data_IF_797997987720
#
_entry.id   IF_797997987720
#
_cell.length_a   1.000
_cell.length_b   1.000
_cell.length_c   1.000
_cell.angle_alpha   90.00
_cell.angle_beta   90.00
_cell.angle_gamma   90.00
#
_symmetry.space_group_name_H-M   'P 1'
#
loop_
_entity.id
_entity.type
_entity.pdbx_description
1 polymer ?
#
# COMPACT_ATOMS: atom_id res chain seq x y z
N UNK A 1 17.86 -16.58 -18.48
CA UNK A 1 17.51 -16.45 -17.01
C UNK A 1 18.15 -15.61 -15.45
N UNK A 2 17.58 -14.88 -15.59
CA UNK A 2 18.86 -14.35 -14.29
C UNK A 2 18.31 -14.97 -12.85
N UNK A 3 19.21 -15.06 -11.68
CA UNK A 3 19.26 -15.32 -10.45
C UNK A 3 17.79 -14.98 -10.25
N UNK A 4 17.16 -15.31 -9.84
CA UNK A 4 16.06 -15.08 -9.07
C UNK A 4 15.77 -14.04 -8.04
N UNK A 5 16.60 -14.43 -6.50
CA UNK A 5 17.16 -13.51 -5.76
C UNK A 5 17.82 -11.87 -6.08
N UNK A 6 18.59 -12.40 -7.29
CA UNK A 6 19.00 -10.84 -8.24
C UNK A 6 17.77 -9.81 -8.41
N UNK A 7 17.25 -10.73 -9.39
CA UNK A 7 15.94 -9.86 -10.20
C UNK A 7 14.90 -9.94 -9.78
N UNK A 8 15.04 -10.08 -7.83
CA UNK A 8 13.70 -10.02 -6.99
C UNK A 8 14.45 -8.20 -6.18
N UNK A 9 15.91 -8.27 -6.17
CA UNK A 9 16.12 -7.06 -5.87
C UNK A 9 16.46 -6.46 -6.73
N UNK A 10 16.89 -6.31 -7.81
CA UNK A 10 16.56 -4.94 -9.15
C UNK A 10 15.15 -4.59 -8.83
N UNK A 11 14.16 -5.23 -8.92
CA UNK A 11 12.98 -4.76 -8.70
C UNK A 11 12.43 -4.10 -7.58
N UNK A 12 13.26 -4.33 -6.54
CA UNK A 12 13.10 -3.74 -5.31
C UNK A 12 13.77 -1.97 -5.21
N UNK A 13 15.05 -2.37 -6.28
CA UNK A 13 15.56 -1.17 -6.05
C UNK A 13 15.00 0.00 -7.17
N UNK A 14 14.31 -0.90 -8.49
CA UNK A 14 13.69 0.17 -8.88
C UNK A 14 11.57 1.13 -8.14
N UNK A 15 11.70 0.08 -7.18
CA UNK A 15 10.54 0.97 -6.61
C UNK A 15 11.28 1.72 -5.51
N UNK A 16 12.52 2.36 -5.26
CA UNK A 16 13.12 3.46 -4.01
C UNK A 16 12.55 4.69 -4.88
N UNK A 17 12.37 4.44 -5.86
CA UNK A 17 12.13 6.54 -6.76
C UNK A 17 10.61 6.79 -6.55
N UNK A 18 9.84 5.55 -6.78
CA UNK A 18 8.49 5.25 -6.35
C UNK A 18 8.20 5.92 -4.76
N UNK A 19 8.76 5.05 -3.67
CA UNK A 19 8.60 5.16 -2.91
C UNK A 19 9.13 6.58 -2.03
N UNK A 20 10.11 7.10 -2.65
CA UNK A 20 10.79 8.54 -2.57
C UNK A 20 9.71 9.47 -2.73
N UNK A 21 9.81 9.55 -4.09
CA UNK A 21 8.26 10.29 -4.72
C UNK A 21 7.14 10.04 -3.49
N UNK A 22 6.94 9.16 -3.81
CA UNK A 22 5.10 9.67 -2.39
C UNK A 22 6.02 9.64 -0.85
N UNK A 23 6.97 9.56 -0.16
CA UNK A 23 7.22 9.86 0.62
C UNK A 23 7.58 11.66 0.76
N UNK A 24 8.42 12.47 -0.22
CA UNK A 24 7.88 13.63 -0.88
C UNK A 24 6.31 14.18 -0.48
N UNK A 25 5.64 13.81 -1.11
CA UNK A 25 3.73 13.68 -0.88
C UNK A 25 3.60 14.06 0.48
N UNK A 26 3.51 13.04 1.15
CA UNK A 26 3.11 12.68 2.99
C UNK A 26 3.98 13.81 3.15
N UNK A 27 5.46 13.88 3.48
CA UNK A 27 6.25 14.95 4.24
C UNK A 27 5.56 16.17 3.98
N UNK A 28 4.87 16.92 2.51
CA UNK A 28 4.54 17.98 2.30
C UNK A 28 3.25 18.21 3.16
N UNK A 29 2.01 17.17 3.24
CA UNK A 29 0.97 17.06 3.78
C UNK A 29 1.71 17.71 5.11
N UNK A 30 2.22 16.95 6.03
CA UNK A 30 2.48 17.18 7.36
C UNK A 30 2.78 19.17 7.40
N UNK A 31 4.27 19.07 6.24
CA UNK A 31 4.85 20.70 5.99
C UNK A 31 3.90 21.37 6.47
N UNK A 32 2.57 21.20 5.52
CA UNK A 32 1.09 22.05 5.56
C UNK A 32 0.92 22.72 7.24
N UNK A 33 1.51 22.03 7.90
CA UNK A 33 0.86 22.00 9.57
C UNK A 33 -0.81 22.17 9.23
N UNK A 34 -1.25 20.58 8.74
CA UNK A 34 -2.77 20.52 9.04
C UNK A 34 -3.19 20.26 10.27
N UNK A 35 -4.51 21.08 10.08
CA UNK A 35 -5.19 21.18 11.17
C UNK A 35 -6.03 19.62 12.25
N UNK A 36 -6.09 19.95 12.63
CA UNK A 36 -7.08 18.58 13.74
C UNK A 36 -7.80 17.68 12.41
N UNK A 37 -8.96 18.28 12.01
CA UNK A 37 -9.84 17.91 11.47
C UNK A 37 -9.39 17.35 9.86
N UNK A 38 -8.28 18.02 9.28
CA UNK A 38 -7.29 17.58 7.94
C UNK A 38 -6.50 16.11 8.29
N UNK A 39 -6.00 16.17 9.71
CA UNK A 39 -5.43 14.74 10.33
C UNK A 39 -6.80 13.91 10.54
N UNK A 40 -8.02 14.36 11.07
CA UNK A 40 -8.80 13.31 11.49
C UNK A 40 -9.07 12.57 9.64
N UNK A 41 -9.16 13.78 9.10
CA UNK A 41 -10.00 13.08 7.54
C UNK A 41 -8.49 11.86 6.88
N UNK A 42 -7.17 12.26 7.26
CA UNK A 42 -6.16 11.64 6.48
C UNK A 42 -6.22 10.11 7.65
N UNK A 43 -6.31 9.81 8.46
CA UNK A 43 -6.23 8.70 9.61
C UNK A 43 -7.23 8.32 9.47
N UNK A 44 -8.47 8.42 8.86
CA UNK A 44 -9.87 7.69 8.62
C UNK A 44 -9.62 7.07 7.43
N UNK A 45 -9.23 8.10 6.49
CA UNK A 45 -8.79 7.20 5.07
C UNK A 45 -7.69 6.17 5.05
N UNK A 46 -6.89 6.23 5.84
CA UNK A 46 -5.66 5.22 6.27
C UNK A 46 -6.81 4.42 7.08
N UNK A 47 -7.26 4.25 7.85
CA UNK A 47 -7.71 3.33 8.75
C UNK A 47 -9.18 2.38 7.50
N UNK A 48 -9.65 3.13 6.86
CA UNK A 48 -10.27 2.19 5.86
C UNK A 48 -9.67 1.61 5.24
N UNK A 49 -8.56 1.85 4.31
CA UNK A 49 -7.51 1.37 3.73
C UNK A 49 -7.17 0.18 4.22
N UNK A 50 -6.94 -0.26 5.28
CA UNK A 50 -6.30 -0.73 6.53
C UNK A 50 -7.46 -2.04 6.33
N UNK A 51 -8.54 -1.83 6.67
CA UNK A 51 -9.57 -2.70 6.57
C UNK A 51 -9.83 -3.30 5.53
N UNK A 52 -9.46 -2.44 4.48
CA UNK A 52 -9.96 -3.14 2.70
C UNK A 52 -8.38 -4.41 2.69
N UNK A 53 -7.64 -3.69 2.97
CA UNK A 53 -5.98 -5.00 2.91
C UNK A 53 -6.41 -5.59 3.77
N UNK A 54 -7.40 -6.04 4.85
CA UNK A 54 -7.58 -7.12 5.79
C UNK A 54 -8.37 -8.14 4.76
N UNK A 55 -9.23 -7.68 4.12
CA UNK A 55 -10.32 -8.43 3.28
C UNK A 55 -9.66 -8.55 2.54
N UNK A 56 -8.79 -8.40 1.78
CA UNK A 56 -8.02 -9.41 0.44
C UNK A 56 -7.08 -9.73 0.98
N UNK A 57 -6.70 -9.83 1.90
CA UNK A 57 -5.50 -10.95 2.64
C UNK A 57 -6.23 -12.30 2.68
N UNK A 58 -6.96 -11.87 3.57
CA UNK A 58 -8.31 -12.96 3.78
C UNK A 58 -8.46 -13.66 2.42
N UNK A 59 -9.28 -12.75 2.04
CA UNK A 59 -9.86 -13.65 0.40
C UNK A 59 -7.78 -14.58 -0.49
N UNK A 60 -7.01 -13.80 -0.15
CA UNK A 60 -5.70 -14.70 -0.16
C UNK A 60 -5.70 -16.05 -0.14
N UNK A 61 -5.78 -16.20 1.64
CA UNK A 61 -5.83 -17.09 2.12
C UNK A 61 -6.83 -17.94 2.02
N UNK A 62 -8.36 -17.68 1.96
CA UNK A 62 -9.43 -18.55 1.50
C UNK A 62 -9.05 -19.24 0.26
N UNK A 63 -8.61 -18.57 -0.74
CA UNK A 63 -8.37 -19.02 -2.21
C UNK A 63 -7.05 -19.66 -2.66
N UNK A 64 -6.15 -19.75 -1.54
CA UNK A 64 -5.52 -20.54 -1.57
C UNK A 64 -5.20 -22.02 -2.13
N UNK A 65 -4.55 -22.61 -3.28
CA UNK A 65 -4.42 -23.81 -3.54
C UNK A 65 -4.32 -25.13 -2.42
N UNK A 66 -5.06 -26.23 -2.75
CA UNK A 66 -4.89 -27.30 -1.43
C UNK A 66 -3.37 -27.39 -0.77
N UNK A 67 -2.57 -27.50 -1.94
CA UNK A 67 -1.31 -28.23 -1.74
C UNK A 67 -0.35 -26.90 -1.39
N UNK A 68 -0.77 -25.33 -1.06
CA UNK A 68 -0.06 -24.51 -0.62
C UNK A 68 0.65 -24.35 0.55
N UNK A 69 2.12 -24.41 0.42
CA UNK A 69 2.81 -24.64 1.59
C UNK A 69 2.35 -23.63 3.04
N UNK A 70 2.06 -24.85 4.32
CA UNK A 70 1.92 -24.40 5.60
C UNK A 70 2.49 -22.94 6.26
N UNK A 71 3.72 -22.87 6.03
CA UNK A 71 4.07 -21.55 5.81
C UNK A 71 3.78 -20.78 5.50
N UNK A 72 3.66 -20.13 4.24
CA UNK A 72 2.50 -19.35 3.34
C UNK A 72 1.70 -19.10 3.95
N UNK A 73 0.44 -20.65 3.92
CA UNK A 73 -0.57 -19.66 5.03
C UNK A 73 -0.53 -18.75 6.30
N UNK A 74 0.27 -19.48 7.09
CA UNK A 74 0.56 -19.01 8.36
C UNK A 74 1.37 -17.37 8.14
N UNK A 75 1.65 -17.32 7.07
CA UNK A 75 2.58 -15.87 6.98
C UNK A 75 1.62 -14.71 6.73
N UNK A 76 0.15 -15.31 5.48
CA UNK A 76 -1.02 -14.50 5.22
C UNK A 76 -1.52 -14.32 6.14
N UNK A 77 -1.61 -15.30 7.43
CA UNK A 77 -2.93 -15.20 8.26
C UNK A 77 -2.09 -14.16 9.17
N UNK A 78 -0.70 -14.22 9.80
CA UNK A 78 -0.23 -13.22 9.94
C UNK A 78 -0.04 -11.76 9.81
N UNK A 79 -0.02 -11.65 8.23
CA UNK A 79 -0.36 -10.54 7.49
C UNK A 79 -1.93 -9.73 7.80
N UNK A 80 -2.49 -10.74 7.93
CA UNK A 80 -4.09 -10.62 8.05
C UNK A 80 -4.45 -10.35 9.78
N UNK A 81 -3.50 -10.60 10.33
CA UNK A 81 -4.04 -10.44 12.26
C UNK A 81 -3.46 -8.81 12.31
N UNK A 82 -2.05 -8.78 11.53
CA UNK A 82 -1.52 -6.96 11.69
C UNK A 82 -2.10 -6.02 10.87
N UNK A 83 -3.03 -6.12 9.81
CA UNK A 83 -4.11 -5.48 9.06
C UNK A 83 -5.06 -5.09 10.04
N UNK A 84 -5.91 -6.14 11.02
CA UNK A 84 -6.79 -6.05 11.31
C UNK A 84 -6.79 -5.03 13.09
N UNK A 85 -4.72 -5.07 12.93
CA UNK A 85 -4.30 -4.64 14.44
C UNK A 85 -3.99 -3.38 13.96
N UNK A 86 -3.98 -2.90 12.75
CA UNK A 86 -3.24 -1.30 12.12
C UNK A 86 -4.63 -0.61 11.85
N UNK A 87 -5.83 -1.59 11.48
CA UNK A 87 -7.38 -0.94 11.86
C UNK A 87 -7.51 -0.28 13.01
N UNK A 88 -7.02 -1.14 14.05
CA UNK A 88 -7.93 -1.15 15.18
C UNK A 88 -6.80 0.36 15.70
N UNK A 89 -5.66 0.48 15.72
CA UNK A 89 -4.77 1.26 16.12
C UNK A 89 -4.79 2.71 15.46
N UNK A 90 -5.20 2.90 14.28
CA UNK A 90 -5.58 4.14 13.76
C UNK A 90 -6.42 4.66 14.54
N UNK A 91 -7.80 3.88 14.53
CA UNK A 91 -8.95 3.94 15.05
C UNK A 91 -9.00 5.01 16.45
N UNK A 92 -7.80 4.22 17.36
CA UNK A 92 -7.93 4.49 18.63
C UNK A 92 -6.88 5.63 18.94
N UNK A 93 -5.80 5.91 17.64
CA UNK A 93 -5.22 6.94 17.55
C UNK A 93 -6.33 8.31 17.42
N UNK A 94 -7.38 8.01 16.37
CA UNK A 94 -8.19 8.98 15.95
C UNK A 94 -8.76 9.64 17.29
N UNK A 95 -9.29 8.59 17.86
CA UNK A 95 -10.43 8.74 19.22
C UNK A 95 -9.66 9.21 20.21
N UNK A 96 -8.11 9.12 20.23
CA UNK A 96 -7.11 9.86 21.28
C UNK A 96 -6.56 11.36 21.09
N UNK A 97 -7.09 11.36 19.69
CA UNK A 97 -6.49 12.65 19.00
C UNK A 97 -7.53 13.62 19.20
N UNK A 98 -8.87 12.77 19.30
CA UNK A 98 -10.18 13.90 19.11
C UNK A 98 -10.87 13.99 20.55
N UNK A 99 -10.77 13.10 21.24
CA UNK A 99 -11.29 12.90 22.44
C UNK A 99 -12.57 12.42 22.34
N UNK A 100 -12.77 12.18 21.32
CA UNK A 100 -14.46 11.62 20.95
C UNK A 100 -14.39 9.76 20.06
N UNK A 101 -15.58 9.17 20.57
CA UNK A 101 -15.74 7.74 19.65
C UNK A 101 -15.68 8.08 18.66
N UNK A 102 -15.36 7.27 17.55
CA UNK A 102 -15.34 7.44 16.53
C UNK A 102 -16.80 6.37 16.15
N UNK A 103 -17.89 7.01 15.42
CA UNK A 103 -18.56 6.04 14.92
C UNK A 103 -18.42 5.26 13.51
N UNK A 104 -17.63 3.54 13.35
CA UNK A 104 -17.43 3.15 12.41
C UNK A 104 -18.36 3.17 11.25
N UNK A 105 -19.85 2.91 11.99
CA UNK A 105 -21.27 2.62 11.02
C UNK A 105 -21.56 3.73 10.34
N UNK A 106 -21.36 4.97 11.02
CA UNK A 106 -21.31 6.05 9.89
C UNK A 106 -20.01 5.99 8.90
N UNK A 107 -18.59 5.73 9.64
CA UNK A 107 -17.56 6.45 8.52
C UNK A 107 -17.02 5.44 7.75
N UNK A 108 -17.58 4.16 7.67
CA UNK A 108 -16.57 3.36 6.89
C UNK A 108 -16.99 3.17 5.55
N UNK A 109 -18.66 3.50 5.88
CA UNK A 109 -19.51 3.37 4.32
C UNK A 109 -19.42 4.79 3.83
N UNK A 110 -19.11 5.80 4.36
CA UNK A 110 -18.84 7.24 3.83
C UNK A 110 -17.45 7.20 3.24
N UNK A 111 -16.63 6.45 3.68
CA UNK A 111 -15.25 6.23 3.07
C UNK A 111 -15.25 5.51 2.23
N UNK A 112 -15.51 4.31 2.36
CA UNK A 112 -15.55 3.33 1.27
C UNK A 112 -16.85 4.04 -0.15
N UNK A 113 -17.53 4.62 0.02
CA UNK A 113 -17.83 5.85 -1.00
C UNK A 113 -16.81 6.27 -2.05
N UNK A 114 -16.11 6.59 -1.35
CA UNK A 114 -14.96 7.41 -2.37
C UNK A 114 -13.93 6.28 -2.27
N UNK A 115 -13.74 5.31 -3.62
CA UNK A 115 -12.76 4.39 -3.89
C UNK A 115 -11.78 4.79 -4.76
N UNK A 116 -11.37 6.34 -5.10
CA UNK A 116 -10.65 6.88 -6.10
C UNK A 116 -9.37 6.56 -5.22
N UNK A 117 -9.40 6.64 -4.05
CA UNK A 117 -7.67 6.88 -3.54
C UNK A 117 -6.69 5.88 -2.59
N UNK A 118 -7.37 4.46 -2.66
CA UNK A 118 -7.27 3.56 -1.52
C UNK A 118 -6.13 2.42 -2.55
N UNK A 119 -5.18 2.21 -1.88
CA UNK A 119 -3.88 1.27 -1.94
C UNK A 119 -4.71 0.14 -2.18
N UNK A 120 -5.33 -0.10 -1.27
CA UNK A 120 -5.90 -1.70 -1.41
C UNK A 120 -6.87 -2.12 -3.06
N UNK A 121 -7.02 -1.31 -3.61
CA UNK A 121 -7.50 -1.28 -5.06
C UNK A 121 -6.46 -1.80 -6.09
N UNK A 122 -5.09 -1.28 -5.50
CA UNK A 122 -4.32 -2.16 -6.31
C UNK A 122 -4.31 -3.57 -6.24
N UNK A 123 -4.78 -4.23 -4.87
CA UNK A 123 -4.49 -5.67 -5.11
C UNK A 123 -6.11 -5.89 -6.02
N UNK A 124 -7.44 -5.46 -6.09
CA UNK A 124 -8.38 -6.02 -6.92
C UNK A 124 -7.86 -5.78 -7.86
N UNK A 125 -7.11 -4.28 -8.92
CA UNK A 125 -6.84 -4.63 -10.53
C UNK A 125 -6.13 -5.26 -10.68
N UNK A 126 -5.16 -5.90 -9.62
CA UNK A 126 -3.84 -7.10 -10.76
C UNK A 126 -4.38 -8.44 -9.95
N UNK A 127 -5.41 -8.67 -9.44
CA UNK A 127 -6.27 -10.15 -8.95
C UNK A 127 -5.23 -10.75 -8.35
N UNK A 128 -4.77 -10.40 -6.94
CA UNK A 128 -3.91 -10.34 -6.04
C UNK A 128 -4.59 -11.81 -5.71
N UNK A 129 -5.10 -12.12 -5.23
CA UNK A 129 -6.25 -13.26 -4.59
C UNK A 129 -5.98 -14.73 -5.05
N UNK A 130 -5.55 -14.01 -6.98
CA UNK A 130 -5.30 -15.11 -7.45
C UNK A 130 -4.31 -15.55 -8.57
N UNK A 131 -3.21 -14.33 -8.41
CA UNK A 131 -2.35 -14.54 -9.10
C UNK A 131 -0.77 -14.32 -8.02
N UNK A 132 -0.07 -15.40 -7.50
CA UNK A 132 0.81 -15.50 -6.98
C UNK A 132 1.88 -14.30 -7.24
N UNK A 133 2.30 -14.29 -8.21
CA UNK A 133 3.08 -13.06 -8.81
C UNK A 133 2.78 -12.06 -8.59
N UNK A 134 1.49 -11.52 -8.33
CA UNK A 134 0.74 -10.10 -8.39
C UNK A 134 0.85 -9.94 -6.90
N UNK A 135 0.63 -10.81 -6.18
CA UNK A 135 0.38 -11.04 -4.46
C UNK A 135 1.89 -10.81 -4.41
N UNK A 136 2.99 -11.34 -4.50
CA UNK A 136 4.68 -11.31 -3.78
C UNK A 136 4.77 -9.79 -4.23
N UNK A 137 4.23 -8.98 -5.72
CA UNK A 137 4.99 -8.17 -6.37
C UNK A 137 3.80 -6.28 -5.11
N UNK A 138 2.18 -6.90 -5.39
CA UNK A 138 1.78 -5.96 -4.09
C UNK A 138 2.48 -5.84 -2.73
N UNK A 139 2.38 -7.36 -2.26
CA UNK A 139 3.16 -7.12 -0.72
C UNK A 139 4.88 -6.32 -0.80
N UNK A 140 5.61 -6.81 -1.97
CA UNK A 140 7.06 -5.67 -1.86
C UNK A 140 6.85 -4.01 -2.77
N UNK A 141 5.65 -3.95 -3.49
CA UNK A 141 5.66 -2.62 -3.98
C UNK A 141 4.46 -1.78 -3.05
N UNK A 142 3.13 -2.05 -2.35
CA UNK A 142 2.52 -1.25 -2.34
C UNK A 142 2.51 -1.67 -0.67
N UNK A 143 2.80 -2.13 0.26
CA UNK A 143 3.14 -2.33 1.50
C UNK A 143 4.63 -1.89 1.46
N UNK A 144 5.82 -2.22 0.46
CA UNK A 144 7.08 -1.26 1.00
C UNK A 144 6.79 -0.09 0.68
N UNK A 145 5.93 0.68 -0.10
CA UNK A 145 5.24 2.04 -0.27
C UNK A 145 4.80 2.72 1.30
N UNK A 146 4.27 1.13 1.48
CA UNK A 146 3.15 1.70 2.79
C UNK A 146 3.93 2.32 4.49
N UNK A 147 4.81 1.25 4.47
CA UNK A 147 5.75 1.35 5.32
C UNK A 147 6.76 2.27 5.48
N UNK A 148 7.11 2.86 3.99
CA UNK A 148 7.83 3.98 4.00
C UNK A 148 7.06 5.73 4.20
N UNK A 149 5.68 5.67 3.75
CA UNK A 149 5.11 6.57 4.31
C UNK A 149 4.22 6.41 5.43
N UNK A 150 4.13 5.41 6.36
CA UNK A 150 4.00 5.39 8.07
C UNK A 150 5.01 5.98 8.65
N UNK A 151 5.91 5.85 8.10
CA UNK A 151 7.80 6.50 8.71
C UNK A 151 7.64 7.64 8.41
N UNK A 152 7.27 8.26 7.20
CA UNK A 152 7.20 9.70 7.43
C UNK A 152 6.25 10.25 8.25
N UNK A 153 4.83 9.93 8.71
CA UNK A 153 3.93 10.53 9.46
C UNK A 153 4.01 10.13 10.77
N UNK A 154 5.18 9.45 11.23
CA UNK A 154 5.49 8.61 12.80
C UNK A 154 6.62 9.89 12.86
N UNK A 155 7.61 10.43 11.70
CA UNK A 155 8.56 11.09 12.10
C UNK A 155 8.09 12.71 12.16
N UNK A 156 6.90 12.91 11.50
CA UNK A 156 6.34 14.34 11.45
C UNK A 156 5.02 14.44 12.26
N UNK A 157 4.61 13.51 13.52
CA UNK A 157 3.88 13.51 14.37
C UNK A 157 4.04 14.17 15.84
N UNK A 158 4.42 15.03 16.35
CA UNK A 158 4.92 15.79 17.85
C UNK A 158 4.22 15.20 18.88
N UNK A 159 3.20 14.53 18.93
CA UNK A 159 2.41 13.38 20.02
C UNK A 159 3.20 12.38 19.98
N UNK A 160 3.98 11.92 21.03
CA UNK A 160 4.84 10.63 21.21
C UNK A 160 3.81 9.23 20.90
N UNK A 161 2.60 8.85 21.70
CA UNK A 161 1.39 8.12 21.53
C UNK A 161 1.36 8.28 19.43
N UNK A 162 1.37 8.82 19.14
CA UNK A 162 0.77 8.41 18.06
C UNK A 162 1.72 8.61 16.93
N UNK A 163 3.17 8.60 17.59
CA UNK A 163 4.39 8.77 16.42
C UNK A 163 4.49 6.99 16.79
N UNK A 164 4.71 6.91 17.71
CA UNK A 164 5.01 5.65 17.97
C UNK A 164 3.98 4.41 17.67
N UNK A 165 2.90 4.84 17.60
CA UNK A 165 1.87 3.81 16.97
C UNK A 165 1.81 3.47 15.29
N UNK A 166 2.60 5.09 14.77
CA UNK A 166 2.54 4.83 13.32
C UNK A 166 3.94 4.09 13.00
N UNK A 167 4.64 4.42 13.75
CA UNK A 167 6.40 3.83 13.45
C UNK A 167 5.91 2.31 13.89
N UNK A 168 4.97 1.99 14.66
CA UNK A 168 4.76 0.16 14.39
C UNK A 168 4.41 -0.42 13.50
N UNK A 169 3.27 0.66 13.15
CA UNK A 169 2.64 -0.20 11.38
C UNK A 169 3.78 0.04 10.74
N UNK A 170 4.67 0.88 10.73
CA UNK A 170 5.46 0.97 9.40
C UNK A 170 6.49 -0.45 9.84
N UNK A 171 6.69 -0.47 10.81
CA UNK A 171 7.98 -1.60 11.22
C UNK A 171 7.12 -3.49 10.77
N UNK A 172 5.70 -2.86 10.58
CA UNK A 172 5.41 -4.37 10.45
C UNK A 172 4.59 -4.26 8.98
N UNK A 173 4.38 -2.75 8.05
CA UNK A 173 4.52 -3.49 6.42
C UNK A 173 5.74 -3.47 5.94
N UNK A 174 6.65 -3.06 6.83
CA UNK A 174 8.07 -3.38 6.13
C UNK A 174 8.71 -4.98 6.18
N UNK A 175 8.36 -5.71 6.86
CA UNK A 175 8.24 -7.14 7.43
C UNK A 175 6.98 -7.41 6.16
N UNK A 176 5.86 -6.98 6.19
CA UNK A 176 5.22 -7.94 4.88
C UNK A 176 6.07 -7.40 3.55
N UNK A 177 6.03 -6.36 3.23
CA UNK A 177 7.60 -6.20 2.07
C UNK A 177 8.83 -7.28 1.67
N UNK A 178 9.39 -7.24 3.04
CA UNK A 178 10.02 -8.70 2.99
C UNK A 178 9.38 -9.96 2.79
N UNK A 179 8.46 -10.46 2.96
CA UNK A 179 8.01 -11.33 2.47
C UNK A 179 7.19 -11.65 0.85
N UNK A 180 7.07 -10.58 0.38
CA UNK A 180 6.70 -10.49 -0.53
C UNK A 180 7.88 -11.00 -1.58
N UNK A 181 9.04 -10.46 -1.00
CA UNK A 181 10.67 -10.43 -1.76
C UNK A 181 10.75 -11.89 -1.02
N UNK A 182 10.62 -12.49 -0.10
CA UNK A 182 11.28 -13.92 -0.17
C UNK A 182 10.53 -14.93 -1.45
N UNK A 183 8.80 -14.65 -1.28
CA UNK A 183 7.70 -15.37 -2.01
C UNK A 183 8.47 -15.33 -3.58
N UNK A 184 8.44 -13.92 -4.24
CA UNK A 184 8.89 -13.83 -5.60
C UNK A 184 9.93 -14.23 -5.52
N UNK A 185 11.35 -14.82 -5.01
CA UNK A 185 12.27 -15.34 -5.28
C UNK A 185 12.22 -17.08 -5.16
N UNK A 186 11.19 -17.58 -4.57
CA UNK A 186 11.10 -18.48 -4.91
C UNK A 186 10.47 -18.96 -6.00
N UNK A 187 9.54 -18.16 -6.36
CA UNK A 187 8.48 -18.60 -7.45
C UNK A 187 8.61 -18.08 -8.97
N UNK A 188 9.84 -17.46 -8.89
CA UNK A 188 10.07 -16.45 -10.38
C UNK A 188 11.25 -17.08 -11.13
N UNK A 189 11.30 -18.39 -11.30
CA UNK A 189 12.37 -19.63 -11.67
C UNK A 189 12.35 -19.95 -13.11
N UNK A 190 11.63 -19.10 -13.94
CA UNK A 190 11.61 -19.04 -15.49
C UNK A 190 11.80 -17.63 -16.30
N UNK A 191 12.17 -17.85 -17.02
CA UNK A 191 12.66 -16.11 -17.91
C UNK A 191 10.89 -15.55 -18.20
N UNK A 192 10.35 -16.71 -18.40
CA UNK A 192 8.72 -15.56 -18.58
C UNK A 192 8.42 -15.67 -17.51
N UNK A 193 8.07 -15.83 -16.13
CA UNK A 193 7.88 -15.90 -15.19
C UNK A 193 8.66 -14.06 -14.68
N UNK A 194 10.09 -14.40 -14.93
CA UNK A 194 10.38 -12.90 -14.78
C UNK A 194 10.19 -11.86 -16.04
N UNK A 195 9.95 -12.04 -16.82
CA UNK A 195 9.08 -11.15 -17.58
C UNK A 195 7.99 -10.12 -17.50
N UNK A 196 7.08 -11.43 -16.89
CA UNK A 196 5.83 -11.13 -16.44
C UNK A 196 5.62 -10.41 -15.37
N UNK A 197 6.67 -10.74 -14.36
CA UNK A 197 7.12 -9.93 -12.94
C UNK A 197 7.17 -8.54 -13.37
N UNK A 198 8.08 -8.50 -14.57
CA UNK A 198 8.58 -6.82 -14.60
C UNK A 198 7.72 -6.06 -15.37
N UNK A 199 6.83 -6.56 -16.05
CA UNK A 199 5.69 -6.05 -16.71
C UNK A 199 4.58 -5.36 -15.78
N UNK A 200 3.92 -6.79 -14.85
CA UNK A 200 3.15 -6.54 -13.85
C UNK A 200 3.85 -5.86 -12.83
N UNK A 201 5.00 -5.68 -12.42
CA UNK A 201 5.48 -4.66 -11.43
C UNK A 201 5.51 -3.12 -11.95
N UNK A 202 5.79 -2.96 -13.50
CA UNK A 202 5.94 -1.33 -13.80
C UNK A 202 4.05 -0.77 -13.81
N UNK A 203 3.57 -1.88 -14.41
CA UNK A 203 2.19 -1.61 -14.62
C UNK A 203 1.60 -0.54 -12.78
N UNK A 204 1.97 -2.00 -11.79
CA UNK A 204 1.19 -1.80 -10.14
C UNK A 204 2.55 -0.64 -9.51
N UNK A 205 3.19 -0.14 -10.14
CA UNK A 205 4.06 0.81 -9.92
C UNK A 205 3.32 2.42 -10.02
N UNK A 206 2.56 2.07 -11.43
CA UNK A 206 2.43 3.21 -12.13
C UNK A 206 0.88 3.95 -11.92
N UNK A 207 0.42 2.50 -11.47
CA UNK A 207 -1.33 2.58 -10.93
C UNK A 207 -1.20 2.98 -9.60
N UNK A 208 -0.41 2.68 -8.76
CA UNK A 208 -0.09 2.93 -7.02
C UNK A 208 0.11 4.30 -7.33
N UNK A 209 1.34 4.86 -8.08
CA UNK A 209 1.48 6.70 -7.90
C UNK A 209 0.44 7.50 -8.23
N UNK A 210 -0.28 6.91 -9.39
CA UNK A 210 -1.43 7.44 -9.66
C UNK A 210 -2.99 7.57 -8.86
N UNK A 211 -3.26 6.55 -8.39
CA UNK A 211 -4.23 6.09 -7.25
C UNK A 211 -3.92 7.44 -6.21
N UNK A 212 -2.13 7.32 -5.51
CA UNK A 212 -2.00 8.70 -4.92
C UNK A 212 -2.21 10.16 -4.87
N UNK A 213 -2.08 10.35 -6.78
CA UNK A 213 -2.20 11.99 -7.47
C UNK A 213 -3.66 11.50 -7.38
N UNK A 214 -4.47 10.77 -7.22
CA UNK A 214 -5.92 11.04 -8.00
C UNK A 214 -6.88 11.90 -6.62
N UNK A 215 -6.22 12.05 -5.14
CA UNK A 215 -6.47 12.91 -4.47
C UNK A 215 -6.06 13.60 -3.89
N UNK A 216 -4.91 14.41 -4.55
CA UNK A 216 -4.13 15.23 -4.31
C UNK A 216 -3.16 15.69 -5.38
N UNK A 217 -3.33 17.21 -5.72
CA UNK A 217 -2.59 17.39 -7.00
C UNK A 217 -0.70 17.14 -6.73
N UNK A 218 -0.15 16.07 -7.47
CA UNK A 218 1.28 16.01 -6.97
C UNK A 218 2.56 16.86 -7.28
N UNK A 219 2.86 17.17 -5.87
CA UNK A 219 3.91 17.97 -5.86
C UNK A 219 4.72 18.26 -6.95
N UNK A 220 5.45 19.18 -7.53
CA UNK A 220 6.62 19.23 -8.69
C UNK A 220 7.77 18.76 -8.14
N UNK A 221 7.96 18.36 -7.33
CA UNK A 221 9.37 17.79 -6.83
C UNK A 221 8.83 16.12 -7.12
N UNK A 222 7.94 15.71 -6.50
CA UNK A 222 7.87 13.99 -6.86
C UNK A 222 7.42 13.79 -8.11
N UNK A 223 6.69 15.01 -8.91
CA UNK A 223 6.47 14.58 -10.32
C UNK A 223 7.65 14.49 -11.24
N UNK A 224 8.42 15.02 -11.14
CA UNK A 224 9.64 15.58 -12.15
C UNK A 224 10.18 14.24 -11.45
N UNK A 225 10.56 14.00 -10.17
CA UNK A 225 11.12 12.46 -9.88
C UNK A 225 10.40 11.29 -10.51
N UNK A 226 9.52 11.22 -10.73
CA UNK A 226 9.25 9.84 -11.45
C UNK A 226 8.65 10.18 -12.77
N UNK A 227 8.95 11.29 -13.44
CA UNK A 227 9.08 11.31 -14.87
C UNK A 227 10.16 11.29 -15.43
N UNK A 228 11.04 11.81 -14.38
CA UNK A 228 12.88 11.64 -14.89
C UNK A 228 13.42 10.39 -14.96
N UNK A 229 12.63 9.29 -14.11
CA UNK A 229 13.16 8.00 -13.95
C UNK A 229 12.35 6.85 -14.73
N UNK A 230 11.00 7.38 -15.19
CA UNK A 230 10.19 6.13 -15.23
C UNK A 230 10.01 6.92 -17.06
N UNK A 231 9.57 8.03 -16.90
CA UNK A 231 9.50 8.56 -18.44
C UNK A 231 7.98 9.30 -17.84
N UNK A 232 7.63 10.08 -19.44
CA UNK A 232 6.81 11.25 -19.17
C UNK A 232 5.17 11.03 -19.26
N UNK A 233 5.35 9.39 -19.41
CA UNK A 233 3.41 9.03 -19.67
C UNK A 233 3.30 8.61 -18.67
N UNK A 234 4.30 8.30 -17.72
CA UNK A 234 3.46 7.99 -16.00
C UNK A 234 2.82 8.46 -15.54
N UNK A 235 2.65 9.62 -15.40
CA UNK A 235 1.41 10.56 -15.46
C UNK A 235 0.15 10.88 -16.00
N UNK A 236 -1.07 10.09 -15.84
CA UNK A 236 -1.74 10.27 -16.93
C UNK A 236 -2.62 10.99 -15.72
N UNK A 237 -3.53 12.05 -16.51
CA UNK A 237 -4.43 13.08 -16.31
C UNK A 237 -5.67 12.43 -15.83
N UNK A 238 -6.29 11.51 -16.21
CA UNK A 238 -7.78 11.15 -16.40
C UNK A 238 -7.52 9.68 -15.52
N UNK A 239 -8.01 10.19 -13.79
CA UNK A 239 -8.09 9.09 -13.01
C UNK A 239 -9.45 8.63 -12.92
N UNK A 240 -10.56 9.57 -13.60
CA UNK A 240 -11.82 9.43 -13.51
C UNK A 240 -12.74 8.52 -14.43
N UNK A 241 -11.49 7.48 -15.66
CA UNK A 241 -12.52 6.80 -16.18
C UNK A 241 -11.87 5.16 -16.48
N UNK A 242 -11.32 4.88 -15.30
CA UNK A 242 -10.93 3.40 -15.40
C UNK A 242 -12.46 2.93 -14.26
N UNK A 243 -13.20 2.36 -15.35
CA UNK A 243 -14.62 2.12 -14.75
C UNK A 243 -14.04 0.89 -13.56
N UNK A 244 -14.48 1.52 -12.40
CA UNK A 244 -14.34 0.22 -11.21
C UNK A 244 -15.67 -0.57 -11.48
N UNK A 245 -15.40 -2.11 -11.63
CA UNK A 245 -16.32 -2.59 -11.05
C UNK A 245 -16.85 -2.69 -9.95
N UNK A 246 -17.93 -2.68 -9.60
CA UNK A 246 -18.90 -2.80 -8.36
C UNK A 246 -18.78 -4.07 -7.81
N UNK A 247 -17.91 -3.97 -6.89
CA UNK A 247 -18.28 -5.03 -6.16
C UNK A 247 -18.83 -5.16 -5.21
N UNK A 248 -20.29 -5.63 -5.14
CA UNK A 248 -21.12 -6.06 -4.16
C UNK A 248 -20.87 -7.36 -3.42
#
# INVERSE_FOLDING_TARGET
>A
MRDPVEFVEEIWEDNQVLFKAMQIQIKAFYDSKPNIEKLRRNFIRRMVNERMNLNEIMKSVVNSPDDTDPIEIMSLCKQALDEANHYRMVKDAIEYMTNEPLDLAEVVPTELADLTTKGARVAERFNVEHDPIARGLYQMIVEGNASCNWQVMADNLTDPVLSFSYAKIAADERFHAKLGRIHLAKILDTEEKQQYASELATKMRKDLFNLNCAGNIPIKESREMIESYYGDDWITADFNTVPLKKIY
#
